data_IF_650718606616
#
_entry.id   IF_650718606616
#
_cell.length_a   1.000
_cell.length_b   1.000
_cell.length_c   1.000
_cell.angle_alpha   90.00
_cell.angle_beta   90.00
_cell.angle_gamma   90.00
#
_symmetry.space_group_name_H-M   'P 1'
#
loop_
_entity.id
_entity.type
_entity.pdbx_description
1 polymer ?
#
# COMPACT_ATOMS: atom_id res chain seq x y z
N UNK A 1 -1.41 6.27 -21.13
CA UNK A 1 -2.96 6.95 -21.05
C UNK A 1 -2.93 7.37 -19.46
N UNK A 2 -2.85 6.58 -18.39
CA UNK A 2 -3.02 6.95 -17.06
C UNK A 2 -2.32 8.71 -16.82
N UNK A 3 -1.18 8.57 -17.38
CA UNK A 3 -0.12 9.43 -16.80
C UNK A 3 -1.00 10.72 -17.35
N UNK A 4 -1.88 10.99 -18.26
CA UNK A 4 -2.48 12.60 -18.67
C UNK A 4 -3.70 12.37 -18.26
N UNK A 5 -4.32 11.42 -17.13
CA UNK A 5 -5.19 11.05 -16.79
C UNK A 5 -6.13 12.62 -16.19
N UNK A 6 -5.32 13.23 -15.30
CA UNK A 6 -5.59 14.66 -14.62
C UNK A 6 -6.11 15.63 -15.71
N UNK A 7 -6.21 15.65 -16.78
CA UNK A 7 -6.77 16.32 -17.48
C UNK A 7 -7.80 15.84 -18.67
N UNK A 8 -7.77 14.74 -18.59
CA UNK A 8 -9.12 14.41 -19.91
C UNK A 8 -9.94 13.04 -18.68
N UNK A 9 -9.74 12.82 -18.14
CA UNK A 9 -10.56 11.88 -17.33
C UNK A 9 -11.96 12.53 -16.65
N UNK A 10 -11.52 13.33 -15.84
CA UNK A 10 -13.01 14.31 -15.22
C UNK A 10 -13.58 14.90 -16.57
N UNK A 11 -13.23 14.62 -17.56
CA UNK A 11 -13.91 15.68 -18.75
C UNK A 11 -14.67 14.41 -19.74
N UNK A 12 -14.68 12.81 -19.33
CA UNK A 12 -13.97 12.14 -20.17
C UNK A 12 -15.72 11.13 -20.38
N UNK A 13 -16.26 11.01 -21.34
CA UNK A 13 -17.95 10.65 -22.26
C UNK A 13 -17.49 8.62 -21.29
N UNK A 14 -18.34 7.95 -20.39
CA UNK A 14 -18.62 7.32 -20.58
C UNK A 14 -17.74 6.07 -21.46
N UNK A 15 -18.36 6.10 -23.13
CA UNK A 15 -17.72 5.88 -23.55
C UNK A 15 -16.68 5.32 -23.95
N UNK A 16 -15.77 6.01 -23.68
CA UNK A 16 -14.31 6.56 -23.27
C UNK A 16 -13.95 5.85 -22.48
N UNK A 17 -14.37 5.73 -21.29
CA UNK A 17 -14.23 4.55 -20.34
C UNK A 17 -14.68 3.03 -20.47
N UNK A 18 -15.37 3.35 -21.08
CA UNK A 18 -16.08 1.75 -21.46
C UNK A 18 -14.73 0.90 -22.35
N UNK A 19 -14.40 1.65 -23.30
CA UNK A 19 -12.77 1.49 -24.13
C UNK A 19 -11.78 1.07 -23.15
N UNK A 20 -11.06 1.65 -22.23
CA UNK A 20 -10.49 1.18 -21.77
C UNK A 20 -10.69 0.08 -20.30
N UNK A 21 -11.82 -0.25 -20.05
CA UNK A 21 -12.57 -1.14 -19.21
C UNK A 21 -12.38 -2.20 -19.87
N UNK A 22 -12.87 -2.13 -21.53
CA UNK A 22 -12.65 -3.28 -22.11
C UNK A 22 -11.25 -4.51 -22.32
N UNK A 23 -10.59 -3.39 -22.40
CA UNK A 23 -9.01 -3.60 -22.20
C UNK A 23 -8.48 -3.69 -21.08
N UNK A 24 -8.90 -3.48 -19.56
CA UNK A 24 -9.11 -4.07 -18.31
C UNK A 24 -9.31 -5.51 -18.21
N UNK A 25 -10.52 -5.63 -18.89
CA UNK A 25 -11.22 -7.04 -18.37
C UNK A 25 -10.48 -7.76 -19.38
N UNK A 26 -10.17 -7.51 -20.38
CA UNK A 26 -9.11 -8.64 -21.45
C UNK A 26 -7.90 -9.14 -20.28
N UNK A 27 -7.21 -7.86 -20.02
CA UNK A 27 -5.92 -8.35 -19.26
C UNK A 27 -6.22 -8.92 -18.25
N UNK A 28 -7.20 -8.63 -16.80
CA UNK A 28 -7.25 -9.34 -15.91
C UNK A 28 -7.97 -10.47 -16.46
N UNK A 29 -8.43 -10.86 -17.16
CA UNK A 29 -8.64 -12.11 -17.61
C UNK A 29 -8.05 -13.23 -17.80
N UNK A 30 -6.75 -12.62 -19.07
CA UNK A 30 -5.87 -13.18 -18.86
C UNK A 30 -4.70 -13.59 -17.74
N UNK A 31 -4.17 -12.51 -16.14
CA UNK A 31 -3.71 -12.71 -15.26
C UNK A 31 -4.62 -13.67 -14.52
N UNK A 32 -5.60 -14.25 -14.36
CA UNK A 32 -5.97 -15.22 -13.84
C UNK A 32 -6.56 -16.60 -14.45
N UNK A 33 -5.84 -16.24 -15.93
CA UNK A 33 -6.56 -17.41 -16.69
C UNK A 33 -8.22 -17.78 -17.04
N UNK A 34 -8.71 -16.87 -16.70
CA UNK A 34 -10.58 -16.28 -17.05
C UNK A 34 -10.98 -17.01 -18.28
N UNK A 35 -12.45 -16.90 -18.23
CA UNK A 35 -13.13 -17.20 -19.72
C UNK A 35 -13.17 -15.82 -20.13
N UNK A 36 -13.17 -15.50 -21.28
CA UNK A 36 -13.55 -14.61 -22.03
C UNK A 36 -15.18 -13.76 -21.73
N UNK A 37 -16.20 -14.80 -21.11
CA UNK A 37 -17.63 -14.38 -20.85
C UNK A 37 -17.45 -13.84 -19.63
N UNK A 38 -16.47 -13.85 -18.78
CA UNK A 38 -15.95 -13.29 -17.38
C UNK A 38 -16.29 -11.52 -17.74
N UNK A 39 -17.27 -11.20 -16.46
CA UNK A 39 -17.80 -9.81 -16.54
C UNK A 39 -16.23 -9.18 -15.73
N UNK A 40 -16.11 -7.48 -16.31
CA UNK A 40 -14.86 -6.90 -15.70
C UNK A 40 -14.80 -6.87 -14.18
N UNK A 41 -15.70 -6.53 -13.63
CA UNK A 41 -15.90 -6.59 -11.97
C UNK A 41 -15.29 -7.80 -11.21
N UNK A 42 -15.63 -9.07 -11.63
CA UNK A 42 -15.42 -10.25 -11.62
C UNK A 42 -13.55 -10.42 -11.47
N UNK A 43 -13.75 -10.18 -12.95
CA UNK A 43 -12.15 -10.59 -13.61
C UNK A 43 -10.94 -9.34 -13.11
N UNK A 44 -11.39 -8.26 -12.41
CA UNK A 44 -10.39 -7.10 -12.34
C UNK A 44 -9.93 -7.69 -10.25
N UNK A 45 -11.46 -7.85 -9.72
CA UNK A 45 -11.53 -8.60 -8.42
C UNK A 45 -10.40 -9.51 -8.22
N UNK A 46 -10.71 -10.75 -9.28
CA UNK A 46 -9.93 -11.85 -9.00
C UNK A 46 -8.72 -11.38 -9.15
N UNK A 47 -8.22 -10.59 -10.39
CA UNK A 47 -6.95 -10.40 -10.69
C UNK A 47 -6.18 -9.85 -10.01
N UNK A 48 -6.66 -9.26 -8.71
CA UNK A 48 -6.09 -8.32 -7.48
C UNK A 48 -5.81 -6.92 -7.95
N UNK A 49 -6.54 -6.01 -9.33
CA UNK A 49 -6.08 -5.00 -9.39
C UNK A 49 -6.67 -4.11 -9.29
N UNK A 50 -6.41 -2.98 -9.34
CA UNK A 50 -7.53 -1.74 -8.57
C UNK A 50 -8.10 -1.53 -10.61
N UNK A 51 -9.53 -0.72 -10.22
CA UNK A 51 -10.85 -0.33 -10.94
C UNK A 51 -10.11 0.58 -12.16
N UNK A 52 -10.59 0.88 -13.40
CA UNK A 52 -10.25 2.13 -14.31
C UNK A 52 -10.03 3.47 -13.50
N UNK A 53 -11.80 2.86 -12.85
CA UNK A 53 -11.90 4.55 -12.45
C UNK A 53 -11.32 5.12 -11.10
N UNK A 54 -10.85 3.76 -10.56
CA UNK A 54 -9.59 3.68 -9.15
C UNK A 54 -8.42 4.27 -9.50
N UNK A 55 -7.84 3.98 -10.97
CA UNK A 55 -6.91 4.34 -11.11
C UNK A 55 -6.67 5.89 -11.48
N UNK A 56 -7.79 5.87 -12.30
CA UNK A 56 -7.88 7.27 -12.72
C UNK A 56 -8.24 8.23 -11.76
N UNK A 57 -8.55 8.48 -10.52
CA UNK A 57 -9.15 9.05 -9.47
C UNK A 57 -8.25 8.86 -8.43
N UNK A 58 -7.32 8.08 -8.34
CA UNK A 58 -5.89 8.06 -7.69
C UNK A 58 -4.89 9.15 -8.43
N UNK A 59 -4.72 8.53 -9.35
CA UNK A 59 -3.79 9.43 -10.42
C UNK A 59 -4.10 11.22 -10.43
N UNK A 60 -5.59 11.07 -10.69
CA UNK A 60 -6.01 12.68 -10.87
C UNK A 60 -5.50 13.66 -8.97
N UNK A 61 -6.11 12.40 -8.04
CA UNK A 61 -5.57 13.05 -6.46
C UNK A 61 -4.41 13.57 -6.54
N UNK A 62 -3.10 12.80 -7.48
CA UNK A 62 -1.71 12.72 -7.17
C UNK A 62 -1.39 13.81 -7.97
N UNK A 63 -1.91 14.13 -8.55
CA UNK A 63 -1.53 15.47 -9.60
C UNK A 63 -2.51 16.58 -8.91
N UNK A 64 -3.40 16.31 -8.13
CA UNK A 64 -3.98 17.52 -7.49
C UNK A 64 -2.93 18.03 -6.68
N UNK A 65 -3.02 16.64 -5.60
CA UNK A 65 -2.11 17.66 -4.27
C UNK A 65 -0.66 17.69 -5.06
N UNK A 66 0.15 17.55 -5.87
CA UNK A 66 1.52 17.47 -6.83
C UNK A 66 1.46 18.91 -7.13
N UNK A 67 0.44 19.26 -7.34
CA UNK A 67 0.54 21.01 -7.86
C UNK A 67 0.32 21.54 -6.91
N UNK A 68 -0.13 21.73 -5.64
CA UNK A 68 -0.30 22.31 -4.26
C UNK A 68 1.47 22.16 -4.02
N UNK A 69 1.94 21.50 -3.85
CA UNK A 69 3.66 21.46 -3.44
C UNK A 69 4.52 22.28 -4.37
N UNK A 70 3.66 22.68 -5.37
CA UNK A 70 4.72 23.81 -6.65
C UNK A 70 5.06 25.02 -6.19
N UNK A 71 6.57 25.55 -5.64
CA UNK A 71 6.74 26.94 -5.58
C UNK A 71 5.89 27.92 -6.35
N UNK A 72 6.25 29.08 -6.25
CA UNK A 72 5.54 30.16 -6.41
C UNK A 72 5.82 30.59 -7.88
N UNK A 73 7.13 30.40 -8.56
CA UNK A 73 7.83 30.35 -9.98
C UNK A 73 7.59 29.49 -10.91
N UNK A 74 7.21 28.06 -9.88
CA UNK A 74 6.27 27.03 -11.33
C UNK A 74 5.11 27.38 -11.74
N UNK A 75 5.24 27.60 -13.33
CA UNK A 75 4.19 27.60 -14.52
C UNK A 75 3.11 27.12 -13.97
N UNK A 76 2.82 26.43 -12.96
CA UNK A 76 1.57 25.40 -12.97
C UNK A 76 1.17 25.50 -11.51
N UNK A 77 1.58 26.69 -10.64
CA UNK A 77 1.73 27.06 -9.40
C UNK A 77 -0.02 28.07 -9.63
N UNK A 78 -0.29 28.53 -10.54
CA UNK A 78 -1.42 29.58 -10.75
C UNK A 78 -2.94 28.31 -10.52
N UNK A 79 -2.72 27.24 -11.40
CA UNK A 79 -3.59 26.34 -11.16
C UNK A 79 -4.06 26.04 -9.67
N UNK A 80 -3.30 26.22 -9.25
CA UNK A 80 -3.65 25.56 -7.51
C UNK A 80 -4.70 26.63 -7.01
N UNK A 81 -4.26 27.80 -7.59
CA UNK A 81 -5.29 29.08 -6.75
C UNK A 81 -6.37 29.54 -7.45
N UNK A 82 -6.60 28.71 -8.63
CA UNK A 82 -7.51 29.69 -9.53
C UNK A 82 -9.32 29.13 -9.33
N UNK A 83 -9.88 30.46 -8.77
CA UNK A 83 -10.99 30.01 -8.36
C UNK A 83 -12.15 30.50 -9.50
N UNK A 84 -12.66 29.89 -10.02
CA UNK A 84 -13.78 29.98 -10.94
C UNK A 84 -13.56 30.92 -12.30
N UNK A 85 -14.59 29.99 -13.80
CA UNK A 85 -15.80 30.28 -14.08
C UNK A 85 -16.62 29.48 -14.16
N UNK A 86 -17.96 29.25 -13.65
CA UNK A 86 -18.88 28.41 -14.10
C UNK A 86 -19.18 27.44 -15.56
N UNK A 87 -18.94 28.64 -16.11
CA UNK A 87 -19.24 27.96 -17.57
C UNK A 87 -18.02 26.92 -18.12
N UNK A 88 -18.47 26.23 -18.60
CA UNK A 88 -16.94 24.99 -18.94
C UNK A 88 -16.10 24.57 -18.29
N UNK A 89 -16.72 24.09 -16.93
CA UNK A 89 -15.36 23.26 -15.51
C UNK A 89 -14.78 22.71 -17.04
N UNK A 90 -13.01 22.90 -16.74
CA UNK A 90 -12.11 22.14 -17.29
C UNK A 90 -12.09 20.95 -16.40
N UNK A 91 -11.26 19.85 -16.74
CA UNK A 91 -11.00 18.45 -15.69
C UNK A 91 -10.21 19.24 -14.31
N UNK A 92 -9.24 19.58 -14.42
CA UNK A 92 -8.35 20.22 -13.35
C UNK A 92 -9.62 21.16 -12.41
N UNK A 93 -10.37 21.57 -12.56
CA UNK A 93 -12.28 22.36 -11.65
C UNK A 93 -12.35 21.51 -11.37
N UNK A 94 -12.87 19.80 -12.07
CA UNK A 94 -13.34 19.14 -11.57
C UNK A 94 -13.08 18.44 -10.08
N UNK A 95 -11.32 17.98 -10.64
CA UNK A 95 -10.10 17.90 -9.48
C UNK A 95 -10.62 18.62 -7.76
N UNK A 96 -10.42 19.65 -8.30
CA UNK A 96 -10.77 20.79 -7.48
C UNK A 96 -12.03 20.79 -6.56
N UNK A 97 -12.72 20.36 -7.18
CA UNK A 97 -14.19 20.39 -6.44
C UNK A 97 -14.53 18.91 -5.72
N UNK A 98 -13.62 17.89 -6.36
CA UNK A 98 -13.88 16.33 -6.12
C UNK A 98 -13.25 16.06 -4.79
N UNK A 99 -12.18 16.60 -4.89
CA UNK A 99 -10.90 17.10 -3.76
C UNK A 99 -11.05 18.04 -2.78
N UNK A 100 -11.75 19.10 -2.93
CA UNK A 100 -12.31 20.01 -1.97
C UNK A 100 -11.97 20.11 -0.19
N UNK A 101 -12.12 18.31 0.54
CA UNK A 101 -12.05 18.32 1.72
C UNK A 101 -10.77 18.05 2.14
N UNK A 102 -9.92 17.49 0.96
CA UNK A 102 -8.22 17.37 1.33
C UNK A 102 -7.69 18.73 1.01
N UNK A 103 -7.04 19.05 2.68
CA UNK A 103 -6.33 20.42 2.78
C UNK A 103 -4.48 20.27 1.64
N UNK A 104 -5.06 20.37 0.82
CA UNK A 104 -4.35 19.99 -0.62
C UNK A 104 -3.13 21.56 -0.35
N UNK A 105 -3.26 22.78 0.14
CA UNK A 105 -2.76 23.83 -0.03
C UNK A 105 -2.16 23.48 1.74
N UNK A 106 -2.09 22.63 2.64
CA UNK A 106 -1.14 22.44 3.43
C UNK A 106 0.54 21.88 3.13
N UNK A 107 0.32 21.12 1.47
CA UNK A 107 2.02 20.49 1.02
C UNK A 107 2.91 21.20 1.47
N UNK A 108 3.95 20.78 1.62
CA UNK A 108 5.22 21.81 1.61
C UNK A 108 5.83 22.15 0.47
N UNK A 109 6.71 23.22 0.47
CA UNK A 109 6.51 23.92 -0.94
C UNK A 109 8.15 22.99 -1.53
N UNK A 110 7.76 22.20 -2.57
CA UNK A 110 9.21 21.48 -3.03
C UNK A 110 10.05 22.46 -3.74
N UNK A 111 11.04 22.60 -4.09
CA UNK A 111 11.60 23.32 -4.95
C UNK A 111 12.28 22.82 -6.00
N UNK A 112 11.86 23.40 -7.76
CA UNK A 112 12.37 23.02 -8.47
C UNK A 112 13.39 22.06 -9.28
N UNK A 113 14.29 22.08 -8.53
CA UNK A 113 15.80 21.55 -8.34
C UNK A 113 16.00 21.90 -6.85
N UNK A 114 16.87 20.69 -6.33
CA UNK A 114 16.66 20.37 -4.91
C UNK A 114 17.95 20.67 -4.98
N UNK A 115 18.81 20.11 -5.63
CA UNK A 115 20.56 20.49 -5.53
C UNK A 115 20.88 20.42 -7.06
N UNK A 116 22.34 20.51 -7.21
CA UNK A 116 23.07 20.91 -8.79
C UNK A 116 23.53 18.90 -8.79
N UNK A 117 23.30 18.40 -10.09
CA UNK A 117 23.67 17.06 -10.27
C UNK A 117 24.96 17.00 -9.51
N UNK A 118 26.03 17.85 -9.44
CA UNK A 118 27.89 17.83 -9.39
C UNK A 118 27.59 18.39 -7.85
N UNK A 119 26.74 18.89 -6.98
CA UNK A 119 26.99 19.09 -6.02
C UNK A 119 27.84 18.01 -5.05
N UNK A 120 28.50 18.58 -3.97
CA UNK A 120 29.33 17.63 -3.52
C UNK A 120 28.22 16.92 -2.24
N UNK A 121 28.37 15.77 -2.19
CA UNK A 121 27.35 14.77 -1.12
C UNK A 121 27.86 14.74 -0.26
N UNK A 122 27.01 15.02 0.99
CA UNK A 122 27.26 14.64 2.15
C UNK A 122 27.91 13.34 2.67
N UNK A 123 28.90 13.06 3.31
CA UNK A 123 29.87 12.56 3.99
C UNK A 123 28.70 11.82 4.76
N UNK A 124 28.29 10.08 4.16
CA UNK A 124 26.98 8.89 4.93
C UNK A 124 27.75 8.11 5.29
N UNK A 125 28.37 7.16 6.01
CA UNK A 125 28.16 5.49 6.14
C UNK A 125 27.55 4.69 6.49
N UNK A 126 27.05 4.22 5.48
CA UNK A 126 26.48 3.29 5.47
C UNK A 126 27.34 1.81 5.69
N UNK A 127 27.75 0.86 6.33
CA UNK A 127 28.22 -0.09 6.91
C UNK A 127 27.45 -1.35 7.09
N UNK A 128 28.10 -2.21 6.91
CA UNK A 128 27.69 -4.09 7.02
C UNK A 128 27.35 -3.70 8.71
N UNK A 129 26.63 -4.37 9.05
CA UNK A 129 25.87 -4.65 10.75
C UNK A 129 26.93 -4.73 11.24
N UNK A 130 27.77 -5.49 11.28
CA UNK A 130 29.11 -5.52 12.62
C UNK A 130 30.46 -4.65 12.38
N UNK A 131 30.64 -3.66 11.16
CA UNK A 131 31.47 -2.63 11.29
C UNK A 131 30.42 -1.35 11.32
N UNK A 132 29.46 -1.73 11.51
CA UNK A 132 28.03 -0.34 11.66
C UNK A 132 28.72 -0.42 13.77
N UNK A 133 28.46 -1.84 14.19
CA UNK A 133 28.79 -1.38 15.55
C UNK A 133 30.12 -1.29 16.07
N UNK A 134 30.73 -1.47 14.76
CA UNK A 134 32.44 -1.02 15.64
C UNK A 134 32.73 0.58 15.24
N UNK A 135 31.72 1.05 14.64
CA UNK A 135 32.31 2.32 14.52
C UNK A 135 31.57 2.83 15.35
N UNK A 136 30.63 2.59 16.50
CA UNK A 136 30.72 3.45 17.53
C UNK A 136 31.31 3.64 18.62
N UNK A 137 32.42 2.87 18.47
CA UNK A 137 33.95 3.19 19.32
C UNK A 137 34.17 4.23 19.68
N UNK A 138 34.51 4.55 21.03
CA UNK A 138 35.13 5.84 21.02
C UNK A 138 36.63 6.56 20.59
N UNK A 139 36.03 7.43 19.93
CA UNK A 139 37.26 8.02 19.17
C UNK A 139 37.96 9.49 20.05
N UNK A 140 38.59 9.76 20.21
CA UNK A 140 39.48 10.74 20.60
C UNK A 140 39.20 12.52 19.84
N UNK A 141 38.48 13.18 20.56
CA UNK A 141 38.12 14.72 19.69
C UNK A 141 37.12 14.67 18.47
N UNK A 142 35.91 13.43 19.19
CA UNK A 142 34.71 13.35 18.68
C UNK A 142 33.67 13.65 19.46
N UNK A 143 32.66 14.10 19.18
CA UNK A 143 31.12 13.98 19.68
C UNK A 143 30.02 13.08 19.11
N UNK A 144 29.30 12.19 19.86
CA UNK A 144 29.00 11.78 19.34
C UNK A 144 27.38 11.70 19.69
N UNK A 145 26.52 11.97 18.46
CA UNK A 145 25.09 12.44 18.78
C UNK A 145 24.32 10.94 18.47
N UNK A 146 23.35 10.23 18.88
CA UNK A 146 22.32 9.34 18.69
C UNK A 146 21.15 9.51 18.33
N UNK A 147 20.57 9.72 17.46
CA UNK A 147 18.65 10.31 17.18
C UNK A 147 17.96 9.35 16.80
N UNK A 148 17.04 9.24 16.97
CA UNK A 148 16.14 8.50 16.55
C UNK A 148 14.11 9.39 16.65
N UNK A 149 13.09 8.83 15.60
CA UNK A 149 12.03 9.40 15.71
C UNK A 149 11.21 8.17 15.99
N UNK A 150 10.21 8.93 16.72
CA UNK A 150 9.02 8.04 16.98
C UNK A 150 7.67 8.98 16.58
N UNK A 151 6.87 7.77 16.61
CA UNK A 151 5.40 7.93 15.79
C UNK A 151 4.36 7.61 16.33
N UNK A 152 3.51 7.36 17.15
CA UNK A 152 2.79 6.66 18.18
C UNK A 152 1.87 7.38 18.58
N UNK A 153 0.68 6.40 19.33
CA UNK A 153 -0.21 7.50 20.21
C UNK A 153 -1.19 8.61 19.67
N UNK A 154 -0.51 8.97 18.27
CA UNK A 154 -1.43 10.44 17.60
C UNK A 154 -0.39 11.09 17.70
N UNK A 155 0.90 10.89 18.05
CA UNK A 155 2.22 12.25 18.07
C UNK A 155 3.69 11.79 17.55
N UNK A 156 3.96 12.94 17.48
CA UNK A 156 5.42 12.54 16.69
C UNK A 156 6.27 13.63 17.35
N UNK A 157 7.86 12.41 18.06
CA UNK A 157 8.55 12.82 18.91
C UNK A 157 9.77 12.24 18.59
N UNK A 158 11.27 13.12 18.99
CA UNK A 158 12.37 12.97 18.30
C UNK A 158 12.97 13.13 19.95
N UNK A 159 14.05 11.60 20.32
CA UNK A 159 15.24 11.35 20.79
C UNK A 159 16.75 11.73 20.36
N UNK A 160 16.95 12.27 21.00
CA UNK A 160 18.63 12.60 20.99
C UNK A 160 19.58 12.43 21.95
N UNK A 161 20.41 11.72 22.03
CA UNK A 161 21.22 11.61 23.30
C UNK A 161 22.94 11.83 22.45
N UNK A 162 23.50 12.37 23.55
CA UNK A 162 24.78 12.18 23.32
C UNK A 162 25.65 11.95 25.02
N UNK A 163 26.82 11.74 25.53
CA UNK A 163 27.27 11.44 26.52
C UNK A 163 27.27 12.63 27.29
N UNK A 164 26.94 13.57 27.26
CA UNK A 164 27.12 15.01 27.97
C UNK A 164 25.41 15.29 28.14
N UNK A 165 24.38 15.18 27.40
CA UNK A 165 23.47 15.89 27.22
C UNK A 165 22.61 14.58 26.36
N UNK A 166 20.85 14.95 27.13
CA UNK A 166 20.17 14.71 25.71
C UNK A 166 18.72 15.24 25.75
N UNK A 167 18.06 14.97 25.00
CA UNK A 167 16.65 15.55 24.65
C UNK A 167 15.49 14.29 24.39
N UNK A 168 14.30 14.59 24.74
CA UNK A 168 13.17 14.36 24.30
C UNK A 168 12.46 15.00 24.15
N UNK A 169 11.80 15.28 22.65
CA UNK A 169 10.94 16.38 22.29
C UNK A 169 9.72 15.96 21.41
N UNK A 170 8.59 15.97 21.89
CA UNK A 170 7.16 16.11 21.13
C UNK A 170 7.12 17.27 19.93
N UNK A 171 7.62 16.74 18.65
CA UNK A 171 7.40 18.03 17.36
C UNK A 171 6.28 17.52 16.58
N UNK A 172 5.32 17.22 16.95
CA UNK A 172 4.19 17.44 15.83
C UNK A 172 3.25 16.14 16.55
N UNK A 173 1.98 16.15 15.81
CA UNK A 173 1.01 15.10 15.10
C UNK A 173 1.50 14.12 14.66
N UNK A 174 1.36 12.79 14.91
CA UNK A 174 1.35 11.73 13.82
C UNK A 174 0.49 12.31 12.25
N UNK A 175 -0.90 12.86 12.41
CA UNK A 175 -1.40 12.76 11.49
C UNK A 175 -0.53 14.09 10.35
N UNK A 176 0.36 14.78 10.93
CA UNK A 176 0.74 15.67 10.42
C UNK A 176 2.27 15.68 9.72
N UNK A 177 2.47 14.35 10.31
CA UNK A 177 3.94 13.82 9.47
C UNK A 177 4.03 12.32 8.71
N UNK A 178 5.01 12.00 9.08
CA UNK A 178 5.47 10.66 8.36
C UNK A 178 7.01 10.42 9.33
N UNK A 179 7.68 9.08 9.61
CA UNK A 179 8.31 8.40 10.39
C UNK A 179 9.46 9.14 9.70
N UNK A 180 9.72 8.76 7.92
CA UNK A 180 10.66 9.58 7.69
C UNK A 180 11.15 10.74 7.69
N UNK A 181 10.53 11.58 7.98
CA UNK A 181 10.30 12.94 8.45
C UNK A 181 10.44 13.25 9.79
N UNK A 182 10.09 12.84 10.45
CA UNK A 182 10.27 12.74 12.04
C UNK A 182 11.96 12.25 12.25
N UNK A 183 12.27 11.24 11.69
CA UNK A 183 13.91 11.36 11.91
C UNK A 183 14.90 12.03 11.13
N UNK A 184 14.30 12.18 10.15
CA UNK A 184 15.18 13.67 9.36
C UNK A 184 15.10 14.66 10.50
N UNK A 185 14.39 14.92 11.41
CA UNK A 185 13.78 15.74 12.26
C UNK A 185 14.61 15.98 13.50
N UNK A 186 14.74 14.89 14.04
CA UNK A 186 15.56 14.04 14.82
C UNK A 186 17.41 14.76 14.18
N UNK A 187 17.53 14.32 13.36
CA UNK A 187 19.24 14.64 12.57
C UNK A 187 19.24 16.01 13.10
N UNK A 188 18.63 16.95 12.34
CA UNK A 188 18.43 18.34 12.08
C UNK A 188 18.52 18.95 13.82
N UNK A 189 17.45 18.37 14.63
CA UNK A 189 17.60 19.02 15.80
C UNK A 189 18.92 18.81 16.63
N UNK A 190 19.59 17.81 16.24
CA UNK A 190 20.71 17.29 16.96
C UNK A 190 21.94 18.33 16.61
N UNK A 191 22.27 18.61 15.56
CA UNK A 191 22.84 19.48 14.84
C UNK A 191 22.64 20.99 14.74
N UNK A 192 21.64 21.77 14.45
CA UNK A 192 20.78 22.89 14.01
C UNK A 192 22.25 23.84 15.14
N UNK A 193 22.28 23.51 16.58
CA UNK A 193 22.80 24.51 17.51
C UNK A 193 24.59 24.59 17.34
N UNK A 194 25.04 23.72 16.26
CA UNK A 194 26.47 23.29 16.24
C UNK A 194 27.08 24.84 15.39
N UNK A 195 28.09 25.04 16.15
CA UNK A 195 28.82 26.33 15.16
C UNK A 195 28.76 25.63 14.10
N UNK A 196 28.58 26.50 12.96
CA UNK A 196 29.30 26.96 11.77
C UNK A 196 30.85 27.14 11.39
N UNK A 197 31.33 26.54 11.92
CA UNK A 197 33.23 26.42 12.07
C UNK A 197 33.06 24.92 11.86
N UNK A 198 34.51 24.81 10.50
CA UNK A 198 35.21 23.85 10.31
C UNK A 198 36.75 23.66 10.32
N UNK A 199 37.19 24.58 11.62
CA UNK A 199 38.64 25.09 11.68
C UNK A 199 38.46 23.82 13.19
N UNK A 200 37.09 23.98 13.73
CA UNK A 200 36.93 22.69 14.91
C UNK A 200 37.73 21.80 14.94
N UNK A 201 38.59 21.31 15.92
CA UNK A 201 39.24 20.46 16.12
C UNK A 201 38.53 19.08 16.28
N UNK A 202 37.47 19.32 16.80
CA UNK A 202 36.69 18.29 17.52
C UNK A 202 35.42 17.94 16.26
N UNK A 203 35.65 16.78 16.28
CA UNK A 203 34.65 16.31 15.05
C UNK A 203 33.42 15.34 15.38
N UNK A 204 32.13 16.03 14.27
CA UNK A 204 30.98 15.38 15.48
C UNK A 204 29.94 14.39 14.25
N UNK A 205 29.87 12.84 15.26
CA UNK A 205 29.44 11.93 14.14
C UNK A 205 28.14 11.83 14.68
N UNK A 206 27.56 11.82 13.86
CA UNK A 206 25.83 11.58 14.49
C UNK A 206 25.56 9.63 13.88
N UNK A 207 24.94 9.33 14.65
CA UNK A 207 24.19 8.01 14.63
C UNK A 207 23.20 7.83 14.29
N UNK A 208 22.55 6.90 13.17
CA UNK A 208 20.77 6.77 12.91
C UNK A 208 20.38 5.38 12.86
N UNK A 209 19.34 5.13 12.85
CA UNK A 209 19.07 3.32 11.83
C UNK A 209 18.61 3.44 11.09
N UNK A 210 18.02 4.83 11.01
CA UNK A 210 17.28 5.40 9.30
C UNK A 210 17.87 5.37 8.30
N UNK A 211 18.69 3.99 7.85
CA UNK A 211 18.89 4.20 6.49
C UNK A 211 18.40 4.92 5.74
N UNK A 212 17.03 5.33 5.50
CA UNK A 212 15.97 5.79 4.34
C UNK A 212 16.72 7.50 4.96
N UNK A 213 16.67 7.86 5.99
CA UNK A 213 17.05 9.48 6.60
C UNK A 213 18.46 9.57 5.51
N UNK A 214 18.82 8.56 6.38
CA UNK A 214 20.77 9.07 5.47
C UNK A 214 20.80 8.88 4.01
N UNK A 215 20.10 7.85 3.74
CA UNK A 215 20.12 8.05 1.98
C UNK A 215 19.40 9.00 1.01
N UNK A 216 18.78 9.80 1.84
CA UNK A 216 17.93 10.77 1.33
C UNK A 216 18.64 12.32 1.68
N UNK A 217 19.71 11.98 2.79
CA UNK A 217 20.56 13.30 2.94
C UNK A 217 21.92 12.79 1.64
N UNK A 218 22.13 12.02 1.40
CA UNK A 218 23.37 11.34 0.27
C UNK A 218 22.55 12.39 -1.00
N UNK A 219 21.33 11.74 -1.20
CA UNK A 219 20.54 11.68 -2.53
C UNK A 219 20.73 12.66 -3.39
N UNK A 220 20.99 13.62 -4.71
CA UNK A 220 20.47 14.68 -5.16
C UNK A 220 18.86 14.94 -5.46
N UNK A 221 18.89 13.59 -5.11
CA UNK A 221 16.80 13.09 -5.83
C UNK A 221 15.84 14.01 -4.90
N UNK A 222 14.95 15.01 -4.99
CA UNK A 222 14.01 15.37 -4.53
C UNK A 222 12.69 14.50 -4.06
N UNK A 223 12.92 14.98 -3.08
CA UNK A 223 11.85 13.82 -1.95
C UNK A 223 10.76 14.51 -1.41
N UNK A 224 9.86 14.36 -0.38
CA UNK A 224 8.75 14.68 0.39
C UNK A 224 9.39 16.04 1.52
N UNK A 225 10.72 15.45 1.96
CA UNK A 225 11.56 16.22 3.14
C UNK A 225 12.82 17.16 2.62
N UNK A 226 12.25 17.01 1.26
CA UNK A 226 13.57 18.11 0.62
C UNK A 226 14.22 19.38 1.25
N UNK A 227 13.43 20.55 1.85
CA UNK A 227 13.94 21.35 2.22
C UNK A 227 14.36 21.30 3.80
N UNK A 228 13.92 19.98 4.83
CA UNK A 228 14.73 19.61 5.71
C UNK A 228 16.29 19.06 5.18
N UNK A 229 15.86 18.33 4.25
CA UNK A 229 17.18 17.65 3.49
C UNK A 229 18.12 18.37 3.45
N UNK A 230 17.89 19.83 2.50
CA UNK A 230 18.52 20.93 2.01
C UNK A 230 19.44 21.32 3.20
N UNK A 231 18.67 22.32 4.78
CA UNK A 231 18.90 21.93 5.79
C UNK A 231 20.43 21.39 6.44
N UNK A 232 20.12 19.99 6.85
CA UNK A 232 20.99 19.49 7.29
C UNK A 232 22.48 19.51 6.35
N UNK A 233 22.49 19.10 5.07
CA UNK A 233 23.36 19.23 3.79
C UNK A 233 24.19 20.29 3.91
N UNK A 234 23.94 21.93 4.04
CA UNK A 234 24.10 22.89 4.14
C UNK A 234 24.70 22.93 5.42
N UNK A 235 24.49 22.23 6.48
CA UNK A 235 24.47 22.70 7.80
C UNK A 235 26.39 21.52 7.96
N UNK A 236 26.00 20.42 7.68
CA UNK A 236 26.89 19.32 7.37
C UNK A 236 28.10 20.03 6.07
N UNK A 237 27.99 21.13 5.59
CA UNK A 237 29.29 21.23 4.55
C UNK A 237 29.92 22.56 5.15
N UNK A 238 29.08 23.43 6.13
CA UNK A 238 29.46 23.98 7.17
C UNK A 238 30.22 23.70 8.22
N UNK A 239 30.40 22.53 8.79
CA UNK A 239 30.77 22.44 9.88
C UNK A 239 31.11 20.76 9.70
N UNK A 240 32.29 20.06 10.72
CA UNK A 240 33.10 18.83 10.41
C UNK A 240 32.11 17.70 11.24
N UNK A 241 30.74 17.66 10.31
CA UNK A 241 29.88 16.69 10.64
C UNK A 241 29.68 15.23 9.58
N UNK A 242 30.02 14.54 10.19
CA UNK A 242 29.85 13.00 9.19
C UNK A 242 29.01 11.90 10.10
N UNK A 243 28.13 11.35 9.17
CA UNK A 243 26.96 10.90 9.84
C UNK A 243 26.93 9.17 9.36
N UNK A 244 26.42 8.47 10.46
CA UNK A 244 26.64 7.03 10.14
C UNK A 244 25.64 6.46 10.69
N UNK A 245 25.02 5.03 10.09
CA UNK A 245 23.80 4.16 10.17
C UNK A 245 24.64 3.35 11.27
N UNK A 246 23.59 2.98 12.10
CA UNK A 246 23.56 2.07 13.04
C UNK A 246 22.50 0.80 13.07
N UNK A 247 22.51 -0.32 13.36
CA UNK A 247 21.44 -1.04 13.58
C UNK A 247 20.81 -1.05 15.18
N UNK A 248 19.39 -0.83 14.49
CA UNK A 248 18.55 -0.67 15.36
C UNK A 248 18.32 -2.04 16.49
N UNK A 249 17.83 -2.06 17.71
CA UNK A 249 17.49 -2.83 18.43
C UNK A 249 18.43 -3.82 18.68
N UNK A 250 19.99 -3.95 18.73
CA UNK A 250 21.32 -4.30 18.91
C UNK A 250 21.89 -4.20 20.13
N UNK A 251 21.35 -3.58 21.35
CA UNK A 251 21.95 -3.26 22.39
C UNK A 251 23.19 -2.01 22.39
N UNK A 252 23.31 -1.13 21.22
CA UNK A 252 23.88 -0.11 21.19
C UNK A 252 23.61 1.01 22.25
N UNK A 253 24.04 1.26 23.34
CA UNK A 253 23.35 1.89 24.08
C UNK A 253 23.32 3.28 23.75
N UNK A 254 23.57 3.57 23.08
CA UNK A 254 22.99 5.32 22.57
C UNK A 254 21.99 5.74 21.69
N UNK A 255 22.16 4.06 20.74
CA UNK A 255 20.46 4.18 19.98
C UNK A 255 19.72 3.43 20.84
N UNK A 256 19.64 2.87 21.81
CA UNK A 256 18.36 2.47 22.44
C UNK A 256 17.94 3.29 23.32
N UNK A 257 19.23 4.51 24.00
CA UNK A 257 18.54 5.38 24.64
C UNK A 257 17.56 6.08 23.69
N UNK A 258 18.35 7.05 22.25
CA UNK A 258 17.63 7.71 21.48
C UNK A 258 16.23 7.21 21.10
N UNK A 259 15.93 5.94 21.05
CA UNK A 259 15.11 5.47 20.76
C UNK A 259 13.80 5.42 22.26
N UNK A 260 14.30 5.16 23.39
CA UNK A 260 13.96 5.24 24.80
C UNK A 260 13.35 7.23 24.82
N UNK A 261 14.47 7.72 24.43
CA UNK A 261 13.91 9.45 24.55
C UNK A 261 12.84 9.74 23.47
N UNK A 262 12.34 9.52 22.47
CA UNK A 262 11.98 9.30 21.30
C UNK A 262 10.20 8.86 21.51
N UNK A 263 10.03 7.63 22.50
CA UNK A 263 9.17 6.97 22.91
C UNK A 263 8.85 8.20 23.84
N UNK A 264 9.83 8.40 24.36
CA UNK A 264 9.03 9.10 25.92
C UNK A 264 8.59 10.73 25.59
N UNK A 265 8.78 11.25 24.50
CA UNK A 265 8.51 12.23 23.92
C UNK A 265 7.12 12.12 23.27
N UNK A 266 6.96 10.40 22.77
CA UNK A 266 5.53 10.58 22.42
C UNK A 266 4.54 10.22 23.49
N UNK A 267 5.09 9.85 24.62
CA UNK A 267 4.05 9.61 25.94
C UNK A 267 2.57 10.99 26.05
N UNK A 268 1.84 10.29 26.50
CA UNK A 268 0.57 11.45 26.72
C UNK A 268 0.70 12.41 27.94
N UNK A 269 1.79 12.75 28.03
CA UNK A 269 2.44 13.20 29.62
C UNK A 269 2.19 14.76 29.07
N UNK A 270 2.33 15.26 28.00
CA UNK A 270 2.40 17.21 27.33
C UNK A 270 0.99 16.98 26.83
N UNK A 271 0.63 18.59 26.14
CA UNK A 271 -0.60 18.11 25.59
C UNK A 271 -0.37 18.05 23.86
N UNK A 272 -1.45 17.81 22.87
CA UNK A 272 -0.98 17.58 22.25
C UNK A 272 -1.01 18.60 21.08
N UNK A 273 0.29 18.91 20.56
CA UNK A 273 0.73 20.29 19.62
C UNK A 273 -0.45 20.46 18.47
N UNK A 274 -0.17 21.81 18.36
CA UNK A 274 -1.34 22.61 17.47
C UNK A 274 -1.48 22.01 16.16
N UNK A 275 -2.10 21.76 15.16
CA UNK A 275 -1.69 21.40 13.98
C UNK A 275 -0.72 22.05 13.13
N UNK A 276 -0.15 21.51 12.63
CA UNK A 276 1.00 21.74 11.90
C UNK A 276 0.46 22.75 10.76
N UNK A 277 0.91 23.64 10.01
CA UNK A 277 0.49 24.82 8.82
C UNK A 277 0.58 23.90 7.50
N UNK A 278 2.01 23.79 7.55
CA UNK A 278 2.66 22.86 6.28
C UNK A 278 2.96 21.53 6.78
N UNK A 279 2.77 20.39 5.95
CA UNK A 279 3.08 18.82 5.93
C UNK A 279 3.79 18.47 4.51
N UNK A 280 4.56 17.21 4.76
CA UNK A 280 4.98 16.20 4.14
C UNK A 280 3.83 16.22 3.03
N UNK A 281 4.11 16.21 1.36
CA UNK A 281 2.86 15.52 0.53
C UNK A 281 2.18 14.19 0.95
N UNK A 282 3.48 13.34 1.26
CA UNK A 282 3.30 12.04 1.33
C UNK A 282 2.06 12.08 2.65
N UNK A 283 1.98 12.75 3.27
CA UNK A 283 1.04 12.92 4.59
C UNK A 283 -0.55 13.46 3.72
N UNK A 284 -0.36 13.99 2.98
CA UNK A 284 -1.81 14.82 2.41
C UNK A 284 -2.36 13.43 1.40
N UNK A 285 -1.01 12.83 0.55
CA UNK A 285 -1.93 11.54 0.18
C UNK A 285 -2.24 10.53 0.84
N UNK A 286 -1.79 9.96 2.02
CA UNK A 286 -2.25 9.32 2.70
C UNK A 286 -3.69 9.54 3.40
N UNK A 287 -3.79 10.94 4.08
CA UNK A 287 -4.68 11.45 4.12
C UNK A 287 -5.74 11.26 2.80
N UNK A 288 -5.57 11.36 1.65
CA UNK A 288 -6.50 11.52 0.65
C UNK A 288 -6.54 10.36 0.29
N UNK A 289 -5.84 8.97 0.66
CA UNK A 289 -6.30 7.88 -0.03
C UNK A 289 -7.35 6.87 1.21
N UNK A 290 -6.56 7.48 2.31
CA UNK A 290 -7.68 7.27 3.48
C UNK A 290 -9.29 7.73 3.60
N UNK A 291 -9.25 8.82 3.00
CA UNK A 291 -10.58 9.19 2.59
C UNK A 291 -11.67 8.82 1.42
N UNK A 292 -11.20 7.71 0.78
CA UNK A 292 -11.18 6.92 0.15
C UNK A 292 -12.50 7.02 -0.64
N UNK A 293 -12.29 6.65 -2.00
CA UNK A 293 -13.26 6.49 -3.44
C UNK A 293 -13.84 5.47 -2.86
N UNK A 294 -14.48 5.21 -2.37
CA UNK A 294 -15.77 4.06 -1.61
C UNK A 294 -16.28 3.22 -2.74
N UNK A 295 -15.85 3.73 -4.01
CA UNK A 295 -17.22 2.77 -5.24
C UNK A 295 -16.68 1.58 -5.23
N UNK A 296 -15.49 1.04 -4.77
CA UNK A 296 -15.24 -0.63 -4.86
C UNK A 296 -16.01 -1.96 -4.54
N UNK A 297 -16.56 -1.06 -3.16
CA UNK A 297 -17.60 -2.31 -2.29
C UNK A 297 -18.87 -2.04 -3.46
N UNK A 298 -19.73 -0.74 -3.28
CA UNK A 298 -21.00 -0.37 -3.81
C UNK A 298 -21.34 -0.25 -4.93
N UNK A 299 -20.30 -0.46 -6.09
CA UNK A 299 -20.26 -0.74 -7.34
C UNK A 299 -19.89 -2.40 -7.62
N UNK A 300 -19.17 -3.23 -6.83
CA UNK A 300 -18.87 -4.37 -7.05
C UNK A 300 -20.08 -5.56 -6.50
N UNK A 301 -21.28 -4.75 -5.11
CA UNK A 301 -22.29 -5.64 -4.79
C UNK A 301 -23.54 -4.74 -5.63
N UNK A 302 -23.34 -3.70 -6.12
CA UNK A 302 -24.19 -3.02 -6.85
C UNK A 302 -24.84 -4.10 -8.14
N UNK A 303 -23.44 -4.73 -8.37
CA UNK A 303 -23.48 -4.95 -9.92
C UNK A 303 -24.35 -6.30 -10.51
N UNK A 304 -24.70 -6.25 -11.32
CA UNK A 304 -25.60 -7.64 -11.71
C UNK A 304 -24.88 -8.72 -11.77
N UNK A 305 -23.50 -8.74 -12.41
CA UNK A 305 -22.54 -9.52 -12.78
C UNK A 305 -21.47 -9.61 -11.35
N UNK A 306 -21.31 -11.25 -11.04
CA UNK A 306 -20.58 -11.50 -9.92
C UNK A 306 -21.22 -12.14 -8.96
N UNK A 307 -22.65 -12.65 -8.66
CA UNK A 307 -23.51 -12.53 -8.10
C UNK A 307 -22.67 -13.69 -6.87
N UNK A 308 -22.31 -14.75 -7.95
CA UNK A 308 -22.14 -16.09 -7.30
C UNK A 308 -20.80 -15.88 -6.53
N UNK A 309 -19.49 -14.96 -6.90
CA UNK A 309 -18.39 -14.60 -6.25
C UNK A 309 -18.27 -13.54 -4.74
N UNK A 310 -19.70 -12.64 -5.16
CA UNK A 310 -20.18 -12.00 -3.88
C UNK A 310 -20.57 -13.07 -2.75
N UNK A 311 -21.20 -13.98 -3.15
CA UNK A 311 -21.77 -15.00 -2.16
C UNK A 311 -20.93 -15.76 -1.67
N UNK A 312 -19.75 -16.11 -2.08
CA UNK A 312 -18.58 -16.95 -1.40
C UNK A 312 -17.99 -16.77 -1.14
N UNK A 313 -17.51 -14.92 -0.97
CA UNK A 313 -16.44 -14.22 -0.42
C UNK A 313 -17.15 -12.69 -0.04
N UNK A 314 -17.33 -12.93 1.12
CA UNK A 314 -18.05 -11.33 1.82
C UNK A 314 -16.56 -10.78 1.92
N UNK A 315 -15.69 -11.32 2.25
CA UNK A 315 -13.98 -10.71 1.92
C UNK A 315 -13.95 -9.25 0.96
N UNK A 316 -14.63 -9.86 -0.25
CA UNK A 316 -14.41 -8.76 -1.38
C UNK A 316 -14.89 -6.95 -1.38
N UNK A 317 -14.15 -6.22 -1.78
CA UNK A 317 -12.94 -6.42 -2.48
C UNK A 317 -11.61 -6.36 -1.13
N UNK A 318 -10.76 -7.27 -1.68
CA UNK A 318 -9.77 -7.58 -0.78
C UNK A 318 -8.82 -7.88 -0.82
N UNK A 319 -7.30 -7.70 -0.41
CA UNK A 319 -6.08 -7.76 -0.17
C UNK A 319 -6.08 -9.06 -0.75
N UNK A 320 -6.64 -10.38 0.34
CA UNK A 320 -6.59 -11.75 0.57
C UNK A 320 -6.80 -12.51 -1.26
N UNK A 321 -7.27 -11.93 -1.78
CA UNK A 321 -7.53 -12.12 -2.98
C UNK A 321 -5.96 -11.96 -3.85
N UNK A 322 -5.35 -11.22 -4.31
CA UNK A 322 -3.76 -11.03 -4.79
C UNK A 322 -3.01 -12.07 -3.93
N UNK A 323 -3.45 -12.01 -3.24
CA UNK A 323 -2.49 -13.20 -2.13
C UNK A 323 -2.44 -14.71 -2.39
N UNK A 324 -3.74 -14.84 -2.89
CA UNK A 324 -4.70 -16.41 -2.97
C UNK A 324 -4.10 -16.55 -4.44
N UNK A 325 -3.96 -15.35 -5.56
CA UNK A 325 -3.44 -15.86 -7.14
C UNK A 325 -1.79 -15.64 -7.03
N UNK A 326 -1.34 -14.81 -5.93
CA UNK A 326 -0.20 -14.37 -6.38
C UNK A 326 0.95 -16.32 -6.05
N UNK A 327 0.63 -17.06 -5.38
CA UNK A 327 0.84 -18.72 -4.56
C UNK A 327 0.58 -19.55 -5.80
N UNK A 328 -0.23 -19.24 -6.76
CA UNK A 328 -0.73 -20.40 -7.20
C UNK A 328 0.30 -19.94 -9.02
N UNK A 329 0.65 -21.12 -9.51
CA UNK A 329 1.24 -21.20 -10.97
C UNK A 329 -0.57 -20.49 -11.78
N UNK A 330 0.05 -20.48 -13.26
CA UNK A 330 -0.83 -20.07 -14.15
C UNK A 330 -2.08 -21.36 -14.40
N UNK A 331 -2.29 -22.69 -14.16
CA UNK A 331 -2.85 -23.58 -14.33
C UNK A 331 -4.13 -23.53 -12.99
N UNK A 332 -3.31 -23.47 -12.24
CA UNK A 332 -4.06 -23.56 -10.63
C UNK A 332 -5.14 -22.21 -10.23
N UNK A 333 -4.58 -21.01 -11.13
CA UNK A 333 -5.05 -20.38 -10.69
C UNK A 333 -6.17 -19.82 -11.72
N UNK A 334 -5.94 -21.15 -12.97
CA UNK A 334 -7.57 -20.66 -13.72
C UNK A 334 -8.27 -21.92 -13.24
N UNK A 335 -8.16 -22.83 -12.78
CA UNK A 335 -9.31 -23.51 -12.01
C UNK A 335 -9.67 -22.82 -11.13
N UNK A 336 -8.99 -22.09 -10.02
CA UNK A 336 -8.99 -21.40 -8.99
C UNK A 336 -10.65 -20.47 -9.77
N UNK A 337 -10.02 -19.05 -10.56
CA UNK A 337 -11.05 -18.52 -11.09
C UNK A 337 -12.38 -19.09 -11.62
N UNK A 338 -12.19 -20.17 -12.11
CA UNK A 338 -13.55 -21.46 -12.57
C UNK A 338 -14.22 -21.00 -11.53
N UNK A 339 -13.44 -21.70 -10.42
CA UNK A 339 -14.63 -22.11 -9.38
C UNK A 339 -15.11 -21.26 -8.53
N UNK A 340 -14.31 -20.27 -8.49
CA UNK A 340 -14.66 -18.77 -7.69
C UNK A 340 -15.72 -17.98 -8.21
N UNK A 341 -15.76 -18.11 -9.98
CA UNK A 341 -16.91 -16.98 -10.40
C UNK A 341 -17.94 -17.50 -11.23
N UNK A 342 -17.64 -18.96 -10.84
CA UNK A 342 -19.10 -20.33 -11.82
C UNK A 342 -19.08 -20.25 -13.08
N UNK A 343 -17.82 -19.55 -13.49
CA UNK A 343 -17.73 -19.33 -14.95
C UNK A 343 -16.94 -20.36 -15.19
N UNK A 344 -17.04 -21.88 -15.27
CA UNK A 344 -16.48 -22.80 -15.34
C UNK A 344 -16.78 -24.23 -16.52
N UNK A 345 -15.73 -25.14 -16.77
CA UNK A 345 -16.21 -26.32 -17.79
C UNK A 345 -17.36 -27.00 -17.57
N UNK A 346 -17.71 -26.41 -16.58
CA UNK A 346 -19.09 -27.63 -15.78
C UNK A 346 -20.33 -27.42 -16.90
N UNK A 347 -21.18 -28.33 -17.04
CA UNK A 347 -22.18 -28.15 -17.70
C UNK A 347 -22.65 -27.17 -17.58
N UNK A 348 -23.57 -26.71 -16.03
CA UNK A 348 -24.53 -25.58 -15.78
C UNK A 348 -23.67 -24.53 -16.15
N UNK A 349 -22.80 -24.32 -16.42
CA UNK A 349 -22.19 -23.02 -17.14
C UNK A 349 -22.23 -23.28 -18.46
N UNK A 350 -21.65 -24.70 -19.13
CA UNK A 350 -21.62 -24.35 -20.76
C UNK A 350 -22.99 -24.56 -21.36
N UNK A 351 -23.99 -25.19 -20.83
CA UNK A 351 -25.29 -25.06 -21.44
C UNK A 351 -26.37 -23.95 -21.01
N UNK A 352 -25.92 -22.78 -20.07
CA UNK A 352 -26.10 -21.52 -20.27
C UNK A 352 -25.35 -20.62 -21.36
N UNK A 353 -24.43 -21.05 -22.01
CA UNK A 353 -24.02 -20.47 -23.43
C UNK A 353 -24.00 -21.23 -24.29
N UNK A 354 -24.87 -22.25 -24.28
CA UNK A 354 -24.73 -22.91 -25.29
C UNK A 354 -23.83 -23.52 -26.05
N UNK A 355 -23.25 -24.35 -24.94
CA UNK A 355 -21.79 -25.14 -25.86
C UNK A 355 -22.39 -26.42 -25.02
N UNK A 356 -22.77 -26.82 -24.40
CA UNK A 356 -23.57 -28.50 -24.07
C UNK A 356 -25.15 -27.97 -24.35
N UNK A 357 -25.28 -29.24 -24.80
CA UNK A 357 -26.82 -29.84 -24.69
C UNK A 357 -27.78 -29.99 -23.14
N UNK A 358 -27.27 -30.19 -22.44
CA UNK A 358 -27.87 -30.12 -21.26
C UNK A 358 -26.77 -29.69 -20.20
N UNK A 359 -27.50 -29.18 -19.23
CA UNK A 359 -27.01 -28.95 -17.66
C UNK A 359 -26.76 -30.30 -16.73
N UNK A 360 -27.02 -31.21 -17.31
CA UNK A 360 -26.85 -32.69 -16.01
C UNK A 360 -26.00 -32.88 -16.24
N UNK A 361 -24.59 -33.37 -15.18
CA UNK A 361 -23.72 -34.28 -15.14
C UNK A 361 -24.27 -35.52 -15.27
N UNK A 362 -23.14 -36.80 -16.17
CA UNK A 362 -23.51 -38.42 -16.03
C UNK A 362 -24.37 -38.61 -15.15
N UNK A 363 -24.19 -38.60 -14.06
CA UNK A 363 -25.06 -38.60 -12.60
C UNK A 363 -26.45 -38.48 -12.29
N UNK A 364 -26.68 -37.86 -13.69
CA UNK A 364 -28.48 -37.45 -13.64
C UNK A 364 -28.65 -36.02 -12.86
N UNK A 365 -27.93 -35.24 -12.10
CA UNK A 365 -28.17 -33.92 -11.04
C UNK A 365 -26.97 -32.73 -12.23
N UNK A 366 -27.87 -31.26 -11.81
CA UNK A 366 -27.09 -30.22 -12.57
C UNK A 366 -25.73 -30.29 -11.92
N UNK A 367 -24.79 -29.78 -12.90
CA UNK A 367 -23.80 -30.18 -13.08
C UNK A 367 -23.05 -28.92 -12.50
N UNK A 368 -23.46 -28.03 -10.90
CA UNK A 368 -22.66 -26.80 -10.23
C UNK A 368 -21.43 -27.51 -9.96
N UNK A 369 -20.76 -26.21 -9.46
CA UNK A 369 -19.56 -26.37 -8.60
C UNK A 369 -19.81 -26.83 -7.32
N UNK A 370 -20.90 -26.38 -6.65
CA UNK A 370 -21.25 -27.41 -5.54
C UNK A 370 -21.56 -28.63 -5.72
N UNK A 371 -22.20 -29.58 -6.65
CA UNK A 371 -22.00 -30.64 -6.57
C UNK A 371 -21.18 -31.48 -7.15
N UNK A 372 -20.20 -30.79 -8.22
CA UNK A 372 -19.11 -31.31 -8.58
C UNK A 372 -17.66 -31.26 -7.36
N UNK A 373 -17.69 -30.09 -6.35
CA UNK A 373 -16.43 -30.05 -5.15
C UNK A 373 -17.08 -31.21 -4.27
N UNK A 374 -18.53 -31.31 -4.28
CA UNK A 374 -18.79 -31.95 -2.85
C UNK A 374 -19.91 -33.24 -3.03
N UNK A 375 -20.47 -33.22 -4.14
CA UNK A 375 -21.45 -34.66 -4.12
C UNK A 375 -21.52 -35.05 -4.86
N UNK A 376 -20.76 -35.18 -6.30
CA UNK A 376 -21.05 -35.85 -7.53
C UNK A 376 -20.18 -37.15 -7.15
N UNK A 377 -20.96 -38.52 -7.13
CA UNK A 377 -20.53 -39.84 -7.22
C UNK A 377 -19.24 -40.18 -7.73
N UNK A 378 -19.17 -39.63 -8.84
CA UNK A 378 -18.14 -39.77 -9.97
C UNK A 378 -16.64 -39.66 -9.42
N UNK A 379 -16.20 -38.23 -8.51
CA UNK A 379 -15.50 -38.16 -8.15
C UNK A 379 -15.16 -38.41 -6.59
N UNK A 380 -15.74 -39.37 -6.16
CA UNK A 380 -15.58 -39.98 -4.66
C UNK A 380 -14.12 -40.42 -4.48
N UNK A 381 -13.17 -40.76 -4.95
CA UNK A 381 -12.16 -41.12 -4.54
C UNK A 381 -11.25 -39.69 -4.67
N UNK A 382 -11.29 -39.36 -5.84
CA UNK A 382 -10.53 -38.22 -5.92
C UNK A 382 -10.73 -36.91 -4.96
N UNK A 383 -11.61 -36.91 -4.37
CA UNK A 383 -12.20 -36.01 -3.27
C UNK A 383 -11.45 -36.06 -1.53
N UNK A 384 -10.95 -37.51 -1.53
CA UNK A 384 -10.91 -38.19 -0.53
C UNK A 384 -9.58 -37.55 0.46
N UNK A 385 -8.56 -36.75 -0.57
CA UNK A 385 -7.56 -36.04 -0.10
C UNK A 385 -8.32 -34.43 0.40
N UNK A 386 -9.03 -33.82 -0.53
CA UNK A 386 -9.72 -32.59 -0.34
C UNK A 386 -10.75 -32.77 1.13
N UNK A 387 -11.45 -33.86 1.20
CA UNK A 387 -12.29 -33.97 2.24
C UNK A 387 -11.34 -33.79 3.79
N UNK A 388 -10.15 -34.75 3.97
CA UNK A 388 -9.51 -34.76 4.55
C UNK A 388 -9.19 -33.46 5.18
N UNK A 389 -8.58 -32.92 4.15
CA UNK A 389 -8.12 -31.42 4.55
C UNK A 389 -9.18 -30.29 4.97
N UNK A 390 -10.43 -30.19 4.19
CA UNK A 390 -11.38 -29.64 4.61
C UNK A 390 -11.86 -29.93 6.41
N UNK A 391 -11.94 -31.02 6.99
CA UNK A 391 -12.74 -31.56 8.29
C UNK A 391 -13.82 -31.19 8.22
N UNK A 392 -13.60 -30.48 9.48
CA UNK A 392 -14.94 -30.28 9.66
C UNK A 392 -16.00 -29.11 8.80
N UNK A 393 -15.44 -28.42 7.83
CA UNK A 393 -15.65 -27.52 7.61
C UNK A 393 -15.85 -27.94 5.59
N UNK A 394 -15.86 -29.11 5.41
CA UNK A 394 -16.42 -30.14 4.03
C UNK A 394 -17.75 -29.65 4.38
N UNK A 395 -18.05 -29.46 2.70
CA UNK A 395 -19.37 -28.62 1.95
C UNK A 395 -19.18 -27.01 2.09
N UNK A 396 -18.33 -26.49 2.60
CA UNK A 396 -18.27 -24.75 2.80
C UNK A 396 -17.81 -24.45 2.06
N UNK A 397 -18.30 -24.10 0.64
CA UNK A 397 -17.73 -23.35 -0.46
C UNK A 397 -17.21 -22.11 -0.21
N UNK A 398 -17.45 -21.14 0.78
CA UNK A 398 -16.44 -20.38 1.19
C UNK A 398 -14.89 -20.67 1.44
N UNK A 399 -15.29 -21.43 2.32
CA UNK A 399 -13.99 -21.96 2.68
C UNK A 399 -12.77 -22.78 1.85
N UNK A 400 -13.58 -24.05 0.89
CA UNK A 400 -12.98 -24.26 0.00
C UNK A 400 -12.29 -23.49 -1.18
N UNK A 401 -12.76 -22.35 -1.46
CA UNK A 401 -12.66 -21.48 -2.37
C UNK A 401 -11.42 -20.40 -1.64
N UNK A 402 -11.62 -19.65 -0.04
CA UNK A 402 -10.17 -19.27 0.07
C UNK A 402 -11.52 -17.75 -0.32
N UNK A 403 -12.78 -17.80 0.26
CA UNK A 403 -13.30 -16.29 0.60
C UNK A 403 -13.74 -16.09 1.34
N UNK A 404 -14.53 -15.36 2.42
CA UNK A 404 -14.46 -15.20 4.13
C UNK A 404 -16.25 -14.98 4.07
N UNK A 405 -17.17 -15.73 4.87
CA UNK A 405 -18.48 -16.16 5.45
C UNK A 405 -18.30 -15.07 6.45
N UNK A 406 -19.98 -14.86 6.66
CA UNK A 406 -20.42 -14.63 7.83
C UNK A 406 -21.57 -15.30 8.16
N UNK A 407 -21.30 -16.47 7.80
CA UNK A 407 -22.25 -17.75 8.68
C UNK A 407 -21.61 -17.81 10.36
N UNK A 408 -22.72 -18.33 10.79
CA UNK A 408 -23.06 -18.34 12.37
C UNK A 408 -23.20 -19.41 12.68
N UNK A 409 -22.13 -19.90 13.60
CA UNK A 409 -22.64 -21.39 14.51
C UNK A 409 -22.54 -20.72 16.04
N UNK A 410 -23.77 -21.38 16.34
CA UNK A 410 -23.68 -20.88 18.02
C UNK A 410 -23.85 -19.54 18.34
N UNK A 411 -24.51 -18.23 17.32
CA UNK A 411 -24.13 -17.28 17.29
C UNK A 411 -22.47 -16.59 16.89
N UNK A 412 -21.97 -17.12 16.94
CA UNK A 412 -20.64 -16.54 16.57
C UNK A 412 -20.11 -16.95 14.89
N UNK A 413 -19.82 -16.01 14.09
CA UNK A 413 -19.09 -15.62 12.92
C UNK A 413 -18.01 -17.13 13.01
N UNK A 414 -18.35 -17.76 12.01
CA UNK A 414 -17.43 -19.11 11.90
C UNK A 414 -15.88 -18.88 11.59
N UNK A 415 -15.63 -17.73 10.31
CA UNK A 415 -14.77 -17.38 9.99
C UNK A 415 -14.14 -16.21 10.75
N UNK A 416 -14.85 -16.28 11.92
CA UNK A 416 -14.20 -14.64 13.45
C UNK A 416 -14.36 -13.14 12.52
N UNK A 417 -13.30 -12.46 13.07
CA UNK A 417 -13.36 -10.93 12.67
C UNK A 417 -12.75 -10.82 11.04
N UNK A 418 -13.72 -9.96 10.11
CA UNK A 418 -13.42 -10.05 8.55
C UNK A 418 -12.15 -9.07 9.13
N UNK A 419 -11.77 -8.22 9.62
CA UNK A 419 -10.33 -7.39 9.33
C UNK A 419 -9.49 -8.25 9.84
N UNK A 420 -9.15 -9.48 10.58
CA UNK A 420 -8.31 -10.26 11.33
C UNK A 420 -8.11 -11.98 10.31
N UNK A 421 -9.17 -11.95 9.57
CA UNK A 421 -9.39 -13.27 9.05
C UNK A 421 -8.57 -13.42 7.72
N UNK A 422 -7.70 -14.57 7.69
CA UNK A 422 -6.74 -14.81 6.36
C UNK A 422 -7.63 -16.53 5.47
N UNK A 423 -7.80 -16.72 4.32
CA UNK A 423 -7.99 -17.76 3.68
C UNK A 423 -7.26 -18.73 4.38
N UNK A 424 -7.49 -20.23 4.54
CA UNK A 424 -7.35 -21.49 4.72
C UNK A 424 -5.94 -22.24 3.36
N UNK A 425 -5.17 -21.70 3.36
CA UNK A 425 -4.17 -22.46 2.17
C UNK A 425 -4.11 -23.56 1.96
N UNK A 426 -4.19 -24.34 3.09
CA UNK A 426 -4.36 -25.77 2.83
C UNK A 426 -5.60 -26.34 2.31
N UNK A 427 -6.96 -25.69 2.50
CA UNK A 427 -8.59 -25.79 2.18
C UNK A 427 -8.38 -25.71 0.79
N UNK A 428 -7.60 -24.06 -0.02
CA UNK A 428 -8.05 -24.25 -1.68
C UNK A 428 -7.18 -24.85 -1.97
N UNK A 429 -5.40 -25.29 -1.56
CA UNK A 429 -5.15 -26.28 -2.58
C UNK A 429 -5.57 -27.69 -2.90
N UNK A 430 -5.38 -28.19 -1.88
CA UNK A 430 -6.30 -29.55 -1.74
C UNK A 430 -7.70 -29.57 -2.46
N UNK A 431 -8.45 -28.24 -2.88
CA UNK A 431 -9.86 -28.09 -3.69
C UNK A 431 -8.88 -28.04 -4.96
N UNK A 432 -8.17 -27.47 -5.44
CA UNK A 432 -7.49 -27.44 -6.73
C UNK A 432 -7.03 -28.42 -7.18
N UNK A 433 -6.29 -29.44 -6.26
CA UNK A 433 -5.50 -30.60 -6.63
C UNK A 433 -6.91 -31.49 -7.12
N UNK A 434 -7.75 -32.03 -6.05
CA UNK A 434 -8.98 -32.35 -6.83
C UNK A 434 -9.12 -32.00 -7.94
N UNK A 435 -10.02 -30.62 -8.30
CA UNK A 435 -10.16 -30.49 -9.55
C UNK A 435 -9.20 -30.65 -10.39
N UNK A 436 -7.61 -30.96 -10.48
CA UNK A 436 -6.65 -31.42 -11.28
C UNK A 436 -7.02 -32.70 -11.64
N UNK A 437 -7.37 -33.33 -10.71
CA UNK A 437 -7.14 -35.00 -10.72
C UNK A 437 -8.40 -35.27 -11.28
N UNK A 438 -9.33 -34.63 -11.37
CA UNK A 438 -10.68 -35.11 -12.02
C UNK A 438 -10.39 -34.57 -13.84
N UNK A 439 -9.06 -33.88 -14.40
CA UNK A 439 -9.11 -33.20 -15.31
C UNK A 439 -10.77 -32.48 -16.01
N UNK A 440 -11.97 -32.04 -14.96
CA UNK A 440 -12.93 -31.80 -15.78
C UNK A 440 -12.87 -30.28 -15.97
N UNK A 441 -11.92 -29.80 -15.37
CA UNK A 441 -11.93 -28.29 -15.53
C UNK A 441 -10.96 -27.98 -16.26
N UNK A 442 -10.08 -28.45 -16.97
CA UNK A 442 -8.94 -28.49 -18.15
C UNK A 442 -9.74 -28.55 -19.45
N UNK A 443 -8.58 -28.03 -20.45
CA UNK A 443 -8.91 -28.11 -21.95
C UNK A 443 -9.24 -29.23 -22.27
N UNK A 444 -10.61 -29.81 -22.69
CA UNK A 444 -10.35 -31.24 -23.58
C UNK A 444 -9.52 -30.77 -24.85
N UNK A 445 -8.29 -31.21 -25.14
CA UNK A 445 -7.63 -30.64 -26.50
C UNK A 445 -8.25 -31.85 -27.31
#
# INVERSE_FOLDING_TARGET
>A
MDYASPIWYLAASDKTLATLERAQRAAAQAIIGGFKTMGLNAAVIEAGIATTRERLHEQTLRFWIGIHKLDNSHIHHELAKYKGKRRFPSPLRKAAVLFKNIKAYQADKIPTVGSEPWASKAQVHILDREKAKQATAIEYATVDFYTDGSVRNGRAGIGIWTSTWEAAKLVGREEDTNVHHTELLAIWTAIKGIPDDRSSQVRIRVFSDSQAALQSIQSVKVNDSINLVLKIREKIRNATISLHWVPGHEGIIGNERANELAQLATADTQPMPSPAEMVPISVIYARGKAARYTPKQEEFYGAKTGKFLQRIDKALPGKHVKKLYNSLNRADAAILAQLRTNISRLNTYLHRIKVAETDRCDCGVPETVQHFLFFCPRWRQQRQGMRAAHGSRYCNMSYALGGYSDHKENDKIVDGEKDKWKPDWNAVKATIEFAKATGRLQLQS
#
